data_IF_041696802997
#
_entry.id   IF_041696802997
#
_cell.length_a   1.000
_cell.length_b   1.000
_cell.length_c   1.000
_cell.angle_alpha   90.00
_cell.angle_beta   90.00
_cell.angle_gamma   90.00
#
_symmetry.space_group_name_H-M   'P 1'
#
loop_
_entity.id
_entity.type
_entity.pdbx_description
1 polymer ?
#
# COMPACT_ATOMS: atom_id res chain seq x y z
N UNK A 1 10.47 -26.31 -23.52
CA UNK A 1 10.77 -24.55 -23.05
C UNK A 1 9.89 -24.87 -21.58
N UNK A 2 11.41 -24.66 -20.69
CA UNK A 2 11.43 -24.48 -18.99
C UNK A 2 10.44 -23.10 -18.67
N UNK A 3 9.40 -22.89 -18.13
CA UNK A 3 8.77 -21.75 -17.81
C UNK A 3 9.74 -21.81 -16.28
N UNK A 4 10.46 -20.91 -16.56
CA UNK A 4 11.14 -19.91 -15.12
C UNK A 4 9.90 -19.30 -14.57
N UNK A 5 9.40 -19.60 -13.65
CA UNK A 5 8.98 -18.93 -12.54
C UNK A 5 9.77 -19.00 -11.22
N UNK A 6 10.85 -18.35 -11.32
CA UNK A 6 11.68 -17.86 -11.05
C UNK A 6 11.55 -16.34 -10.34
N UNK A 7 11.46 -16.10 -8.81
CA UNK A 7 11.74 -14.97 -8.12
C UNK A 7 12.97 -14.53 -8.85
N UNK A 8 12.77 -13.47 -10.07
CA UNK A 8 13.90 -12.49 -10.24
C UNK A 8 14.11 -11.84 -9.09
N UNK A 9 15.04 -12.40 -7.91
CA UNK A 9 15.47 -11.07 -7.25
C UNK A 9 16.64 -10.93 -7.80
N UNK A 10 17.49 -10.37 -8.66
CA UNK A 10 18.81 -9.69 -8.89
C UNK A 10 18.31 -8.37 -8.51
N UNK A 11 19.83 -7.42 -8.42
CA UNK A 11 20.04 -7.08 -7.09
C UNK A 11 19.29 -5.93 -6.59
N UNK A 12 19.00 -5.75 -5.25
CA UNK A 12 18.39 -4.38 -5.27
C UNK A 12 19.72 -3.35 -4.80
N UNK A 13 19.90 -2.05 -5.15
CA UNK A 13 21.21 -1.65 -4.88
C UNK A 13 21.28 -1.03 -3.85
N UNK A 14 22.61 -0.40 -3.59
CA UNK A 14 23.16 -0.03 -1.85
C UNK A 14 22.38 1.23 -1.80
N UNK A 15 22.48 2.01 -0.41
CA UNK A 15 22.48 3.30 -0.41
C UNK A 15 23.91 3.93 -0.34
N UNK A 16 24.04 5.20 -0.24
CA UNK A 16 25.37 5.73 -0.27
C UNK A 16 25.12 7.05 0.09
N UNK A 17 25.71 7.95 1.56
CA UNK A 17 25.35 9.09 2.03
C UNK A 17 24.05 9.48 1.79
N UNK A 18 22.86 9.01 2.15
CA UNK A 18 21.58 9.37 2.01
C UNK A 18 20.91 8.99 0.67
N UNK A 19 21.65 8.61 -0.29
CA UNK A 19 20.58 8.35 -1.91
C UNK A 19 21.03 7.03 -2.24
N UNK A 20 19.98 6.43 -3.25
CA UNK A 20 19.96 5.52 -4.13
C UNK A 20 20.94 5.35 -4.96
N UNK A 21 21.97 4.19 -5.29
CA UNK A 21 23.10 3.72 -6.18
C UNK A 21 23.16 2.44 -7.09
N UNK A 22 23.37 2.53 -7.67
CA UNK A 22 23.25 1.20 -8.47
C UNK A 22 21.89 -0.04 -8.51
N UNK A 23 20.84 0.59 -8.56
CA UNK A 23 19.50 0.16 -8.48
C UNK A 23 19.34 -0.97 -9.69
N UNK A 24 19.48 -2.41 -9.33
CA UNK A 24 18.93 -3.27 -10.58
C UNK A 24 20.63 -3.83 -10.50
N UNK A 25 21.53 -3.47 -10.18
CA UNK A 25 22.69 -3.65 -10.58
C UNK A 25 23.67 -4.44 -9.54
N UNK A 26 23.74 -3.93 -8.40
CA UNK A 26 24.43 -4.97 -7.10
C UNK A 26 23.19 -4.86 -6.52
N UNK A 27 23.58 -5.57 -5.26
CA UNK A 27 23.27 -6.15 -4.09
C UNK A 27 24.45 -6.65 -2.95
N UNK A 28 24.13 -5.87 -1.52
CA UNK A 28 25.18 -5.86 -0.61
C UNK A 28 24.82 -6.50 0.66
N UNK A 29 25.28 -7.72 0.79
CA UNK A 29 24.55 -8.56 2.26
C UNK A 29 25.88 -8.43 3.11
N UNK A 30 25.97 -7.91 4.38
CA UNK A 30 26.33 -7.42 5.44
C UNK A 30 26.41 -8.25 6.49
N UNK A 31 27.94 -8.80 6.73
CA UNK A 31 28.00 -9.58 7.94
C UNK A 31 27.88 -8.76 9.11
N UNK A 32 27.89 -9.30 9.98
CA UNK A 32 28.38 -8.62 11.41
C UNK A 32 29.54 -8.54 12.15
N UNK A 33 30.51 -8.83 11.17
CA UNK A 33 32.24 -9.10 11.26
C UNK A 33 32.73 -8.00 10.51
N UNK A 34 33.07 -6.93 11.51
CA UNK A 34 33.63 -5.76 11.01
C UNK A 34 35.22 -5.91 10.83
N UNK A 35 35.60 -4.98 9.68
CA UNK A 35 37.00 -5.09 9.50
C UNK A 35 37.56 -3.67 9.61
N UNK A 36 37.21 -2.99 10.23
CA UNK A 36 37.28 -1.64 10.65
C UNK A 36 36.30 -0.52 11.25
N UNK A 37 36.33 0.24 11.94
CA UNK A 37 35.16 1.17 12.29
C UNK A 37 34.12 1.53 11.57
N UNK A 38 35.02 1.91 10.30
CA UNK A 38 33.51 2.25 9.26
C UNK A 38 33.57 1.44 8.56
N UNK A 39 34.09 0.36 8.30
CA UNK A 39 33.63 -0.72 7.48
C UNK A 39 33.55 -2.21 7.77
N UNK A 40 32.72 -3.08 7.22
CA UNK A 40 32.24 -4.50 7.77
C UNK A 40 32.13 -5.30 6.21
N UNK A 41 32.68 -6.74 6.61
CA UNK A 41 32.60 -7.54 5.42
C UNK A 41 31.31 -8.02 4.81
N UNK A 42 31.12 -7.86 3.48
CA UNK A 42 29.72 -8.14 2.52
C UNK A 42 29.84 -9.00 1.50
N UNK A 43 29.06 -9.79 1.32
CA UNK A 43 28.69 -10.43 -0.43
C UNK A 43 27.97 -9.67 -1.03
N UNK A 44 29.03 -9.33 -2.19
CA UNK A 44 28.24 -8.48 -3.14
C UNK A 44 27.75 -9.27 -4.51
N UNK A 45 26.53 -9.04 -4.47
CA UNK A 45 26.30 -9.56 -6.21
C UNK A 45 26.05 -8.49 -6.88
N UNK A 46 26.52 -8.53 -8.04
CA UNK A 46 26.71 -8.08 -9.57
C UNK A 46 25.79 -8.43 -10.46
N UNK A 47 24.97 -7.65 -11.48
CA UNK A 47 24.45 -8.23 -12.48
C UNK A 47 25.61 -8.89 -13.51
N UNK A 48 26.83 -8.00 -13.73
CA UNK A 48 27.66 -8.49 -14.32
C UNK A 48 28.58 -9.58 -14.14
N UNK A 49 28.76 -10.09 -12.81
CA UNK A 49 29.89 -10.85 -12.29
C UNK A 49 29.59 -11.67 -11.47
N UNK A 50 30.14 -12.99 -11.03
CA UNK A 50 29.81 -13.83 -9.95
C UNK A 50 29.99 -12.61 -8.34
N UNK A 51 29.02 -13.88 -7.36
CA UNK A 51 29.21 -13.54 -6.37
C UNK A 51 30.95 -13.06 -5.33
N UNK A 52 31.20 -11.89 -4.98
CA UNK A 52 32.28 -11.24 -4.77
C UNK A 52 32.25 -11.18 -2.91
N UNK A 53 33.27 -11.65 -1.69
CA UNK A 53 33.32 -10.86 -0.98
C UNK A 53 34.18 -9.65 -0.89
N UNK A 54 33.40 -8.37 0.11
CA UNK A 54 34.48 -7.30 -0.07
C UNK A 54 34.07 -6.84 1.57
N UNK A 55 35.06 -5.71 1.87
CA UNK A 55 34.74 -5.39 3.21
C UNK A 55 34.75 -3.55 2.63
N UNK A 56 33.58 -3.47 2.38
CA UNK A 56 33.20 -1.43 2.27
C UNK A 56 32.67 -1.12 3.38
N UNK A 57 32.43 0.28 3.01
CA UNK A 57 32.10 1.12 3.85
C UNK A 57 30.12 1.02 4.97
N UNK A 58 30.19 0.38 5.93
CA UNK A 58 29.17 -0.01 7.08
C UNK A 58 28.55 1.18 6.66
N UNK A 59 29.33 1.97 7.48
CA UNK A 59 28.39 3.38 8.11
C UNK A 59 27.40 4.04 7.16
N UNK A 60 27.66 3.99 5.83
CA UNK A 60 26.95 4.80 4.55
C UNK A 60 26.26 3.99 4.21
N UNK A 61 26.72 2.42 4.29
CA UNK A 61 26.06 1.41 2.39
C UNK A 61 25.63 0.44 3.06
N UNK A 62 25.63 0.12 4.78
CA UNK A 62 24.85 -0.94 5.68
C UNK A 62 23.51 -0.88 5.92
N UNK A 63 22.86 0.03 5.06
CA UNK A 63 21.08 0.23 4.79
C UNK A 63 20.93 -0.74 3.60
N UNK A 64 21.48 -1.74 3.46
CA UNK A 64 20.91 -2.69 2.11
C UNK A 64 19.21 -2.82 2.50
N UNK A 65 19.05 -2.63 1.24
CA UNK A 65 17.64 -2.25 0.81
C UNK A 65 16.42 -3.26 1.02
N UNK A 66 15.48 -3.21 1.55
CA UNK A 66 14.62 -4.41 1.60
C UNK A 66 14.08 -4.94 0.44
N UNK A 67 13.72 -5.85 -0.26
CA UNK A 67 13.15 -5.69 -1.64
C UNK A 67 12.13 -4.93 -1.91
N UNK A 68 13.18 -3.84 -2.38
CA UNK A 68 11.96 -3.13 -3.22
C UNK A 68 11.08 -4.09 -4.75
N UNK A 69 9.79 -4.71 -4.35
CA UNK A 69 9.04 -4.68 -5.54
C UNK A 69 9.16 -3.84 -6.44
N UNK A 70 9.91 -4.55 -7.64
CA UNK A 70 10.01 -3.98 -8.85
C UNK A 70 8.41 -3.79 -9.22
N UNK A 71 8.17 -2.72 -9.73
CA UNK A 71 6.71 -2.08 -9.82
C UNK A 71 7.00 -2.60 -11.86
N UNK A 72 6.85 -4.02 -12.00
CA UNK A 72 6.77 -4.70 -12.84
C UNK A 72 5.37 -5.38 -13.19
N UNK A 73 4.30 -5.60 -11.71
CA UNK A 73 3.22 -4.97 -11.74
C UNK A 73 2.77 -4.04 -12.53
N UNK A 74 2.47 -4.28 -13.79
CA UNK A 74 2.17 -2.74 -14.28
C UNK A 74 0.41 -1.96 -14.23
N UNK A 75 1.50 -0.95 -15.01
CA UNK A 75 -0.44 0.52 -14.62
C UNK A 75 -1.53 -0.66 -14.23
N UNK A 76 -2.16 -0.21 -13.52
CA UNK A 76 -3.77 -0.93 -12.62
C UNK A 76 -4.18 -0.51 -14.13
N UNK A 77 -4.49 -1.51 -14.71
CA UNK A 77 -5.55 -1.71 -16.07
C UNK A 77 -6.94 -1.09 -15.46
N UNK A 78 -7.53 -0.29 -16.37
CA UNK A 78 -9.08 0.23 -15.81
C UNK A 78 -9.77 -1.26 -15.31
N UNK A 79 -10.22 -2.51 -16.60
CA UNK A 79 -10.35 -3.68 -15.63
C UNK A 79 -9.84 -3.80 -14.56
N UNK A 80 -8.82 -4.09 -14.20
CA UNK A 80 -8.06 -4.22 -13.04
C UNK A 80 -9.06 -3.66 -11.71
N UNK A 81 -8.65 -2.26 -11.92
CA UNK A 81 -9.01 -1.33 -10.94
C UNK A 81 -10.88 -1.28 -10.68
N UNK A 82 -11.60 -1.89 -11.65
CA UNK A 82 -13.00 -1.90 -11.70
C UNK A 82 -13.16 -2.86 -10.51
N UNK A 83 -12.36 -4.05 -11.25
CA UNK A 83 -12.95 -5.62 -10.16
C UNK A 83 -12.69 -4.84 -8.64
N UNK A 84 -11.06 -3.98 -8.07
CA UNK A 84 -11.11 -3.81 -7.05
C UNK A 84 -11.95 -2.41 -6.38
N UNK A 85 -12.57 -1.77 -7.10
CA UNK A 85 -13.58 -1.00 -7.05
C UNK A 85 -15.22 -1.79 -6.76
N UNK A 86 -15.71 -2.93 -7.53
CA UNK A 86 -16.26 -3.97 -7.19
C UNK A 86 -16.10 -4.20 -5.73
N UNK A 87 -15.30 -4.76 -5.18
CA UNK A 87 -15.30 -5.27 -4.18
C UNK A 87 -15.12 -4.22 -3.20
N UNK A 88 -14.54 -3.16 -3.37
CA UNK A 88 -14.80 -1.86 -2.08
C UNK A 88 -16.43 -1.68 -2.26
N UNK A 89 -17.08 -1.29 -3.39
CA UNK A 89 -18.57 -0.90 -2.77
C UNK A 89 -19.23 -2.36 -2.41
N UNK A 90 -19.16 -3.65 -2.48
CA UNK A 90 -19.63 -4.45 -1.70
C UNK A 90 -19.47 -4.74 -0.21
N UNK A 91 -18.05 -3.82 0.59
CA UNK A 91 -17.76 -3.55 1.55
C UNK A 91 -18.22 -2.46 1.87
N UNK A 92 -18.19 -1.63 1.33
CA UNK A 92 -19.01 0.17 1.58
C UNK A 92 -20.55 -0.21 1.69
N UNK A 93 -21.25 -1.50 0.93
CA UNK A 93 -22.81 -1.28 1.28
C UNK A 93 -23.01 -2.37 2.06
N UNK A 94 -22.27 -3.40 2.69
CA UNK A 94 -22.51 -4.07 3.72
C UNK A 94 -23.14 -2.98 4.87
N UNK A 95 -22.75 -1.96 5.38
CA UNK A 95 -23.25 -0.91 6.70
C UNK A 95 -24.42 0.02 6.11
N UNK A 96 -24.51 0.29 4.68
CA UNK A 96 -25.11 1.24 4.23
C UNK A 96 -26.32 0.80 3.40
N UNK A 97 -27.13 -0.38 3.09
CA UNK A 97 -27.66 -0.42 2.20
C UNK A 97 -28.86 0.25 1.79
N UNK A 98 -29.74 0.64 2.61
CA UNK A 98 -30.78 1.73 2.48
C UNK A 98 -30.79 3.55 2.37
N UNK A 99 -29.56 3.56 2.39
CA UNK A 99 -29.15 5.40 1.74
C UNK A 99 -29.49 5.83 1.13
N UNK A 100 -30.16 6.84 0.89
CA UNK A 100 -30.64 7.69 -0.59
C UNK A 100 -29.53 7.79 -1.55
N UNK A 101 -28.42 8.08 -1.26
CA UNK A 101 -27.11 8.03 -2.07
C UNK A 101 -26.22 7.20 -2.39
N UNK A 102 -26.89 5.59 -1.68
CA UNK A 102 -26.14 4.41 -2.29
C UNK A 102 -27.69 4.12 -3.18
N UNK A 103 -28.56 4.10 -2.89
CA UNK A 103 -29.90 3.52 -3.53
C UNK A 103 -29.34 4.29 -5.28
N UNK A 104 -28.92 5.51 -5.15
CA UNK A 104 -29.18 6.40 -6.63
C UNK A 104 -27.52 6.05 -7.26
N UNK A 105 -26.84 5.47 -6.71
CA UNK A 105 -25.65 5.33 -7.20
C UNK A 105 -26.06 3.59 -7.57
N UNK A 106 -26.40 2.63 -6.87
CA UNK A 106 -27.08 1.42 -7.20
C UNK A 106 -28.20 1.14 -8.62
N UNK A 107 -28.67 2.29 -8.70
CA UNK A 107 -29.74 2.36 -10.30
C UNK A 107 -28.66 1.97 -11.11
N UNK A 108 -27.59 2.86 -11.10
CA UNK A 108 -26.75 3.08 -12.53
C UNK A 108 -25.39 2.23 -12.19
N UNK A 109 -25.14 0.89 -10.96
CA UNK A 109 -24.09 0.58 -10.56
C UNK A 109 -23.14 0.66 -11.33
N UNK A 110 -22.97 -0.45 -12.74
CA UNK A 110 -21.99 -0.36 -13.54
C UNK A 110 -21.47 0.79 -13.97
N UNK A 111 -22.29 1.97 -14.80
CA UNK A 111 -21.53 2.49 -15.26
C UNK A 111 -20.73 3.74 -14.44
N UNK A 112 -21.21 3.99 -12.97
CA UNK A 112 -20.86 4.70 -11.83
C UNK A 112 -19.61 4.01 -11.52
N UNK A 113 -19.08 2.52 -11.55
CA UNK A 113 -18.08 2.32 -11.21
C UNK A 113 -17.11 2.12 -12.45
N UNK A 114 -17.49 2.26 -13.69
CA UNK A 114 -16.79 2.05 -14.94
C UNK A 114 -16.10 3.43 -14.91
N UNK A 115 -17.08 4.17 -14.82
CA UNK A 115 -16.48 5.91 -14.98
C UNK A 115 -15.59 6.36 -13.55
N UNK A 116 -15.97 5.54 -12.51
CA UNK A 116 -15.04 6.15 -11.65
C UNK A 116 -13.41 4.92 -11.47
N UNK A 117 -13.78 4.11 -12.00
CA UNK A 117 -12.73 3.13 -12.68
C UNK A 117 -11.37 4.70 -13.30
N UNK A 118 -12.06 4.99 -14.37
CA UNK A 118 -11.68 5.70 -15.75
C UNK A 118 -11.41 7.24 -15.04
N UNK A 119 -11.82 7.83 -14.23
CA UNK A 119 -11.53 8.88 -13.50
C UNK A 119 -10.45 8.85 -12.52
N UNK A 120 -10.44 7.61 -11.64
CA UNK A 120 -9.01 7.04 -10.70
C UNK A 120 -7.25 7.13 -11.62
N UNK A 121 -7.72 5.97 -12.74
CA UNK A 121 -6.89 5.86 -13.94
C UNK A 121 -6.48 7.42 -14.29
N UNK A 122 -7.24 8.06 -14.51
CA UNK A 122 -7.01 9.28 -15.18
C UNK A 122 -6.51 9.97 -13.98
N UNK A 123 -6.59 9.94 -13.46
CA UNK A 123 -5.99 10.69 -12.01
C UNK A 123 -7.33 12.17 -11.77
N UNK A 124 -8.26 12.07 -12.70
CA UNK A 124 -9.16 13.17 -12.62
C UNK A 124 -10.56 13.33 -11.73
N UNK A 125 -10.50 12.30 -10.74
CA UNK A 125 -11.42 12.27 -9.73
C UNK A 125 -11.27 13.30 -8.45
N UNK A 126 -12.35 13.54 -8.22
CA UNK A 126 -12.86 14.84 -7.19
C UNK A 126 -14.09 14.18 -6.48
N UNK A 127 -13.52 14.85 -5.31
CA UNK A 127 -14.84 14.24 -4.21
C UNK A 127 -16.09 15.12 -4.56
N UNK A 128 -16.76 14.35 -4.00
CA UNK A 128 -18.77 14.66 -4.08
C UNK A 128 -18.59 15.37 -2.63
N UNK A 129 -19.60 16.25 -2.97
CA UNK A 129 -20.22 17.04 -1.30
C UNK A 129 -20.68 16.39 -0.43
N UNK A 130 -19.98 16.41 0.34
CA UNK A 130 -20.59 15.86 1.93
C UNK A 130 -21.89 16.16 2.72
N UNK A 131 -22.43 15.20 3.17
CA UNK A 131 -23.39 15.53 3.66
C UNK A 131 -23.35 16.17 5.30
N UNK A 132 -23.42 17.66 5.75
CA UNK A 132 -23.28 17.71 7.36
C UNK A 132 -24.63 17.42 8.11
N UNK A 133 -24.96 16.66 9.21
CA UNK A 133 -26.20 16.53 10.02
C UNK A 133 -25.22 15.97 11.40
N UNK A 134 -26.45 16.81 12.49
CA UNK A 134 -25.99 16.58 13.48
C UNK A 134 -26.74 15.24 14.17
N UNK A 135 -26.26 14.69 14.93
CA UNK A 135 -26.49 13.37 15.79
C UNK A 135 -26.84 13.36 16.91
N UNK A 136 -27.60 13.66 17.65
CA UNK A 136 -27.93 13.70 18.81
C UNK A 136 -28.16 12.56 19.87
N UNK A 137 -27.79 11.61 19.98
CA UNK A 137 -27.78 10.45 20.60
C UNK A 137 -26.38 9.19 20.06
N UNK A 138 -25.98 8.98 21.05
CA UNK A 138 -25.51 9.18 22.81
C UNK A 138 -24.97 10.43 22.81
N UNK A 139 -23.79 11.02 22.15
CA UNK A 139 -23.51 12.42 22.77
C UNK A 139 -23.84 13.15 20.92
N UNK A 140 -23.94 14.69 21.37
CA UNK A 140 -23.74 15.43 20.14
C UNK A 140 -22.74 15.23 19.21
N UNK A 141 -23.05 14.85 17.85
CA UNK A 141 -21.93 15.05 17.25
C UNK A 141 -22.08 15.30 15.84
N UNK A 142 -21.12 16.56 15.43
CA UNK A 142 -21.22 16.82 13.98
C UNK A 142 -21.03 15.75 12.97
N UNK A 143 -21.89 15.30 12.41
CA UNK A 143 -21.73 14.32 11.14
C UNK A 143 -21.09 14.46 9.97
N UNK A 144 -19.66 14.52 8.96
CA UNK A 144 -19.64 15.08 8.08
C UNK A 144 -19.76 13.36 7.47
N UNK A 145 -20.44 13.39 6.37
CA UNK A 145 -21.21 11.87 5.51
C UNK A 145 -20.82 12.65 4.21
N UNK A 146 -19.69 11.60 3.88
CA UNK A 146 -19.02 11.32 2.80
C UNK A 146 -20.01 10.94 1.44
N UNK A 147 -20.33 11.21 0.08
CA UNK A 147 -21.49 10.97 -0.59
C UNK A 147 -20.92 9.22 -1.05
N UNK A 148 -22.01 8.28 -1.21
CA UNK A 148 -21.35 6.55 -1.43
C UNK A 148 -20.29 6.35 -2.30
N UNK A 149 -20.73 7.25 -3.19
CA UNK A 149 -19.44 7.03 -4.42
C UNK A 149 -18.15 7.32 -3.66
N UNK A 150 -17.80 8.30 -3.24
CA UNK A 150 -16.71 8.22 -2.27
C UNK A 150 -16.60 7.59 -1.19
N UNK A 151 -17.04 6.85 -0.76
CA UNK A 151 -16.76 5.72 0.21
C UNK A 151 -16.29 4.77 -0.37
N UNK A 152 -16.93 4.60 -1.90
CA UNK A 152 -16.22 3.04 -2.13
C UNK A 152 -14.66 3.60 -2.56
N UNK A 153 -14.27 4.69 -3.12
CA UNK A 153 -12.78 4.99 -3.03
C UNK A 153 -12.31 4.73 -1.69
N UNK A 154 -13.07 5.36 -0.78
CA UNK A 154 -12.11 5.29 0.85
C UNK A 154 -11.98 3.58 1.09
N UNK A 155 -12.89 2.86 0.68
CA UNK A 155 -13.03 1.23 1.34
C UNK A 155 -11.75 0.57 0.37
N UNK A 156 -11.36 1.14 -0.96
CA UNK A 156 -10.10 1.09 -1.95
C UNK A 156 -9.14 1.12 -0.94
N UNK A 157 -8.97 2.32 -0.70
CA UNK A 157 -7.79 3.09 -0.13
C UNK A 157 -7.46 2.41 1.31
N UNK A 158 -8.28 2.30 1.86
CA UNK A 158 -7.91 1.22 3.30
C UNK A 158 -7.68 0.12 3.09
N UNK A 159 -8.26 -0.89 2.24
CA UNK A 159 -7.81 -1.86 1.57
C UNK A 159 -6.56 -2.02 1.86
N UNK A 160 -5.70 -0.87 1.08
CA UNK A 160 -4.41 -1.10 0.66
C UNK A 160 -3.44 -0.39 2.08
N UNK A 161 -4.04 0.72 2.50
CA UNK A 161 -3.48 1.06 4.11
C UNK A 161 -3.48 0.07 4.95
N UNK A 162 -4.51 -0.42 5.27
CA UNK A 162 -4.46 -1.02 6.64
C UNK A 162 -3.89 -2.07 7.03
N UNK A 163 -3.10 -2.81 5.83
CA UNK A 163 -1.86 -4.06 6.39
C UNK A 163 -0.95 -3.61 6.46
N UNK A 164 -0.21 -2.23 6.19
CA UNK A 164 0.86 -1.59 6.55
C UNK A 164 0.85 -1.19 8.12
N UNK A 165 -0.53 -0.47 7.85
CA UNK A 165 -0.29 0.59 9.12
C UNK A 165 -0.80 -0.72 10.53
N UNK A 166 -1.94 -1.80 10.58
CA UNK A 166 -1.61 -2.53 11.42
C UNK A 166 -0.30 -3.77 11.54
N UNK A 167 0.62 -3.52 11.15
CA UNK A 167 2.02 -3.83 11.36
C UNK A 167 2.86 -3.01 12.31
N UNK A 168 2.26 -1.81 12.33
CA UNK A 168 2.97 -0.58 12.57
C UNK A 168 2.35 -0.13 14.43
N UNK A 169 0.95 -0.32 14.12
CA UNK A 169 0.59 -0.15 15.47
C UNK A 169 0.87 -0.80 16.70
N UNK A 170 0.68 -0.06 17.90
CA UNK A 170 1.42 -0.44 19.18
C UNK A 170 0.12 -1.38 20.03
N UNK A 171 0.34 -2.17 21.01
CA UNK A 171 -0.37 -3.56 21.05
C UNK A 171 -1.29 -2.74 21.62
N UNK A 172 -1.26 -1.41 22.58
CA UNK A 172 -2.73 -0.98 23.18
C UNK A 172 -3.53 -0.24 22.55
N UNK A 173 -3.33 -0.14 21.22
CA UNK A 173 -4.31 0.54 20.39
C UNK A 173 -5.85 0.05 20.28
N UNK A 174 -6.46 0.30 20.38
CA UNK A 174 -7.69 -0.96 20.25
C UNK A 174 -9.24 -0.35 19.32
N UNK A 175 -8.79 1.01 18.96
CA UNK A 175 -9.75 1.53 18.28
C UNK A 175 -10.53 1.14 16.82
N UNK A 176 -11.33 0.81 16.11
CA UNK A 176 -11.06 0.68 15.00
C UNK A 176 -10.56 -0.76 14.03
N UNK A 177 -10.01 -1.22 14.62
CA UNK A 177 -9.08 -2.61 14.60
C UNK A 177 -10.23 -3.77 14.51
N UNK A 178 -9.67 -4.67 13.74
CA UNK A 178 -10.42 -6.08 13.61
C UNK A 178 -9.82 -6.70 14.96
N UNK A 179 -10.96 -7.45 15.74
CA UNK A 179 -10.63 -8.41 16.74
C UNK A 179 -9.94 -7.59 18.11
N UNK A 180 -10.37 -5.50 17.68
CA UNK A 180 -9.97 -5.13 18.69
C UNK A 180 -10.87 -4.25 18.95
N UNK A 181 -11.34 -4.10 20.44
CA UNK A 181 -12.78 -3.65 20.45
C UNK A 181 -13.20 -3.39 21.61
N UNK A 182 -13.99 -2.78 22.47
CA UNK A 182 -14.23 -2.68 23.93
C UNK A 182 -14.62 -3.69 24.39
N UNK A 183 -14.17 -4.58 24.07
CA UNK A 183 -14.85 -6.21 25.25
C UNK A 183 -12.95 -6.28 25.54
N UNK A 184 -12.25 -6.00 25.08
CA UNK A 184 -10.77 -6.22 25.40
C UNK A 184 -10.19 -4.99 25.83
N UNK A 185 -10.30 -3.89 25.92
CA UNK A 185 -10.04 -2.67 26.30
C UNK A 185 -10.23 -2.12 28.01
#
# INVERSE_FOLDING_TARGET
>A
MLSRKGFAAFPAGNRNSGSFNNLGSNANFWTATENSSTNAYNRNFDTGASMNSNNNNKTNNAFSVRLVKDSSEGTISVPSLYRLLYKSYRLARKNKRNTRSQLKFELDLESNLLRLAQELYSRTYELSPSVCFINELPVKREVVAADFRDRVVHHLLCSWLFPIFERQFIFDSYSCRKGKGTFLA
#
